data_IF_365719349159
#
_entry.id   IF_365719349159
#
_cell.length_a   1.000
_cell.length_b   1.000
_cell.length_c   1.000
_cell.angle_alpha   90.00
_cell.angle_beta   90.00
_cell.angle_gamma   90.00
#
_symmetry.space_group_name_H-M   'P 1'
#
loop_
_entity.id
_entity.type
_entity.pdbx_description
1 polymer ?
#
# COMPACT_ATOMS: atom_id res chain seq x y z
N UNK A 1 -18.92 34.91 12.90
CA UNK A 1 -18.45 33.49 12.07
C UNK A 1 -19.00 32.99 11.63
N UNK A 2 -19.35 32.89 10.19
CA UNK A 2 -20.32 32.42 8.98
C UNK A 2 -20.00 30.69 9.28
N UNK A 3 -21.09 30.07 9.52
CA UNK A 3 -20.74 28.52 9.26
C UNK A 3 -21.07 27.58 8.05
N UNK A 4 -19.65 26.92 7.48
CA UNK A 4 -19.71 26.36 6.79
C UNK A 4 -20.89 25.61 6.58
N UNK A 5 -22.41 25.58 6.05
CA UNK A 5 -23.43 24.47 5.84
C UNK A 5 -22.59 23.18 4.98
N UNK A 6 -23.41 22.51 5.04
CA UNK A 6 -22.97 21.10 4.16
C UNK A 6 -22.74 21.12 2.81
N UNK A 7 -23.26 22.11 2.44
CA UNK A 7 -23.71 22.66 1.07
C UNK A 7 -22.57 23.68 0.55
N UNK A 8 -22.13 24.24 1.53
CA UNK A 8 -20.70 25.40 1.08
C UNK A 8 -19.69 23.95 1.20
N UNK A 9 -19.54 22.98 2.35
CA UNK A 9 -18.39 21.87 1.83
C UNK A 9 -18.19 21.49 0.23
N UNK A 10 -19.67 21.30 0.08
CA UNK A 10 -20.02 20.52 -1.47
C UNK A 10 -20.02 21.34 -2.33
N UNK A 11 -20.21 22.85 -2.44
CA UNK A 11 -19.60 24.12 -3.35
C UNK A 11 -18.16 24.27 -3.19
N UNK A 12 -17.41 23.98 -2.31
CA UNK A 12 -16.07 24.58 -1.99
C UNK A 12 -15.18 23.24 -3.13
N UNK A 13 -15.65 21.95 -3.22
CA UNK A 13 -15.41 20.28 -3.19
C UNK A 13 -15.40 20.94 -4.99
N UNK A 14 -16.83 21.01 -5.58
CA UNK A 14 -17.09 21.10 -6.77
C UNK A 14 -16.07 22.65 -7.74
N UNK A 15 -16.18 23.40 -7.07
CA UNK A 15 -15.10 24.42 -7.18
C UNK A 15 -13.23 23.84 -7.18
N UNK A 16 -13.06 23.44 -6.50
CA UNK A 16 -12.00 22.84 -6.61
C UNK A 16 -11.90 21.61 -7.29
N UNK A 17 -12.42 21.05 -7.98
CA UNK A 17 -12.94 20.00 -8.92
C UNK A 17 -12.86 20.69 -9.91
N UNK A 18 -13.49 21.72 -10.60
CA UNK A 18 -13.61 22.20 -12.09
C UNK A 18 -12.15 22.85 -12.67
N UNK A 19 -11.12 22.86 -12.10
CA UNK A 19 -10.14 22.98 -12.49
C UNK A 19 -9.32 21.65 -12.74
N UNK A 20 -9.74 21.05 -12.24
CA UNK A 20 -8.81 19.37 -12.41
C UNK A 20 -9.36 18.20 -13.17
N UNK A 21 -10.76 18.68 -12.82
CA UNK A 21 -11.62 17.07 -13.82
C UNK A 21 -12.59 17.27 -15.08
N UNK A 22 -12.42 16.58 -15.81
CA UNK A 22 -13.24 16.67 -17.02
C UNK A 22 -14.69 17.01 -16.20
N UNK A 23 -16.02 17.49 -17.38
CA UNK A 23 -16.82 17.35 -17.22
C UNK A 23 -17.79 16.53 -16.86
N UNK A 24 -16.98 15.23 -17.13
CA UNK A 24 -18.13 13.89 -17.05
C UNK A 24 -18.16 13.55 -15.44
N UNK A 25 -16.57 13.67 -15.03
CA UNK A 25 -16.45 13.23 -13.75
C UNK A 25 -16.66 14.52 -12.62
N UNK A 26 -16.70 15.54 -13.17
CA UNK A 26 -17.21 16.62 -12.13
C UNK A 26 -19.00 16.70 -12.23
N UNK A 27 -19.80 15.90 -13.05
CA UNK A 27 -20.58 15.94 -13.55
C UNK A 27 -21.35 14.94 -12.84
N UNK A 28 -20.43 13.76 -12.29
CA UNK A 28 -20.13 12.67 -11.43
C UNK A 28 -20.54 12.74 -10.19
N UNK A 29 -19.69 13.92 -9.79
CA UNK A 29 -19.05 14.02 -8.07
C UNK A 29 -20.58 15.16 -7.66
N UNK A 30 -21.01 16.10 -8.52
CA UNK A 30 -22.28 16.61 -8.35
C UNK A 30 -23.23 15.85 -7.98
N UNK A 31 -23.40 14.81 -8.77
CA UNK A 31 -24.66 13.94 -8.93
C UNK A 31 -24.83 12.90 -7.48
N UNK A 32 -23.30 13.18 -6.86
CA UNK A 32 -22.86 12.01 -5.62
C UNK A 32 -22.86 12.61 -4.18
N UNK A 33 -22.63 14.35 -4.81
CA UNK A 33 -23.41 15.00 -3.54
C UNK A 33 -24.53 16.23 -3.33
N UNK A 34 -25.63 15.74 -4.25
CA UNK A 34 -26.61 15.95 -4.29
C UNK A 34 -27.09 15.47 -3.10
N UNK A 35 -27.85 16.19 -2.34
CA UNK A 35 -28.51 15.73 -0.98
C UNK A 35 -30.53 15.94 -1.07
N UNK A 36 -30.68 16.66 -2.76
CA UNK A 36 -31.93 16.69 -2.77
C UNK A 36 -32.63 15.45 -3.52
N UNK A 37 -31.52 14.22 -3.96
CA UNK A 37 -32.15 13.12 -4.75
C UNK A 37 -33.37 12.59 -3.16
N UNK A 38 -34.47 12.23 -4.32
CA UNK A 38 -35.36 11.57 -3.77
C UNK A 38 -34.96 9.86 -3.48
N UNK A 39 -34.76 9.52 -2.28
CA UNK A 39 -34.04 8.05 -1.57
C UNK A 39 -33.03 8.06 -1.65
N UNK A 40 -32.08 9.35 -1.11
CA UNK A 40 -30.46 9.14 -1.27
C UNK A 40 -30.30 8.45 0.40
N UNK A 41 -29.67 7.40 0.11
CA UNK A 41 -29.13 6.70 1.58
C UNK A 41 -27.65 7.15 1.43
N UNK A 42 -27.45 7.92 2.55
CA UNK A 42 -26.08 8.43 3.00
C UNK A 42 -24.71 7.51 2.37
N UNK A 43 -25.26 6.21 2.49
CA UNK A 43 -24.16 5.14 2.82
C UNK A 43 -24.09 4.84 0.53
N UNK A 44 -25.38 5.18 0.59
CA UNK A 44 -25.05 5.55 -1.10
C UNK A 44 -24.19 6.01 -1.67
N UNK A 45 -24.30 7.70 -1.05
CA UNK A 45 -23.83 8.53 -1.77
C UNK A 45 -22.70 8.63 -1.14
N UNK A 46 -22.07 7.93 -0.12
CA UNK A 46 -20.65 7.87 0.27
C UNK A 46 -19.68 7.18 -0.70
N UNK A 47 -20.61 5.88 -0.87
CA UNK A 47 -19.99 5.05 -1.77
C UNK A 47 -20.05 5.51 -3.25
N UNK A 48 -20.38 6.39 -3.66
CA UNK A 48 -20.57 7.00 -4.96
C UNK A 48 -19.49 7.68 -5.03
N UNK A 49 -19.89 8.77 -4.12
CA UNK A 49 -18.09 9.87 -3.75
C UNK A 49 -17.15 8.87 -3.81
N UNK A 50 -16.70 7.79 -2.89
CA UNK A 50 -15.38 7.14 -2.95
C UNK A 50 -15.15 6.26 -4.30
N UNK A 51 -15.97 5.80 -4.87
CA UNK A 51 -15.51 5.31 -6.34
C UNK A 51 -15.51 5.94 -7.50
N UNK A 52 -15.83 7.23 -7.25
CA UNK A 52 -15.44 8.23 -8.02
C UNK A 52 -14.13 9.11 -8.38
N UNK A 53 -13.67 9.36 -6.91
CA UNK A 53 -12.24 9.68 -6.38
C UNK A 53 -11.33 8.63 -6.62
N UNK A 54 -11.48 7.39 -6.61
CA UNK A 54 -11.04 6.65 -6.86
C UNK A 54 -10.82 5.92 -8.23
N UNK A 55 -11.56 6.43 -9.19
CA UNK A 55 -10.85 6.42 -10.52
C UNK A 55 -10.14 7.38 -11.21
N UNK A 56 -9.92 8.70 -10.40
CA UNK A 56 -9.16 9.31 -10.55
C UNK A 56 -7.57 9.10 -11.20
N UNK A 57 -6.89 9.10 -12.16
CA UNK A 57 -5.81 8.34 -12.38
C UNK A 57 -4.81 9.35 -11.72
N UNK A 58 -3.74 8.75 -10.98
CA UNK A 58 -2.54 9.35 -9.80
C UNK A 58 -1.38 9.36 -10.65
N UNK A 59 -1.56 8.76 -11.82
CA UNK A 59 0.15 8.24 -12.10
C UNK A 59 0.46 9.52 -13.09
N UNK A 60 1.99 9.82 -12.79
CA UNK A 60 2.73 11.45 -14.01
C UNK A 60 3.95 11.53 -13.19
N UNK A 61 4.71 11.59 -13.78
CA UNK A 61 6.09 12.14 -13.08
C UNK A 61 6.37 13.69 -13.34
N UNK A 62 5.85 14.31 -11.71
CA UNK A 62 5.89 16.13 -11.82
C UNK A 62 5.00 15.87 -10.57
N UNK A 63 4.49 15.33 -10.07
CA UNK A 63 3.34 15.53 -9.07
C UNK A 63 1.79 15.59 -10.09
N UNK A 64 0.81 15.12 -9.65
CA UNK A 64 -0.14 14.88 -10.47
C UNK A 64 -1.53 16.12 -10.06
N UNK A 65 -1.49 17.09 -10.76
CA UNK A 65 -2.99 18.04 -10.07
C UNK A 65 -3.88 17.19 -9.53
N UNK A 66 -4.20 15.67 -9.89
CA UNK A 66 -4.96 15.13 -9.50
C UNK A 66 -4.81 14.42 -8.36
N UNK A 67 -3.33 14.40 -7.51
CA UNK A 67 -3.07 13.58 -6.31
C UNK A 67 -3.25 14.79 -5.63
N UNK A 68 -2.81 16.44 -6.01
CA UNK A 68 -3.08 17.11 -5.28
C UNK A 68 -4.07 18.01 -4.64
N UNK A 69 -5.43 17.57 -5.87
CA UNK A 69 -6.93 17.49 -5.82
C UNK A 69 -7.15 16.66 -4.08
N UNK A 70 -6.70 15.71 -4.82
CA UNK A 70 -7.29 14.16 -3.96
C UNK A 70 -6.74 14.55 -2.39
N UNK A 71 -5.76 15.56 -2.04
CA UNK A 71 -4.89 15.94 -0.56
C UNK A 71 -5.51 16.67 -0.65
N UNK A 72 -6.43 18.43 -1.02
CA UNK A 72 -7.16 19.22 -0.49
C UNK A 72 -7.72 19.01 0.18
N UNK A 73 -7.96 19.69 1.26
CA UNK A 73 -9.11 20.19 2.16
C UNK A 73 -10.31 19.94 1.73
N UNK A 74 -10.86 20.75 0.61
CA UNK A 74 -12.22 20.68 0.10
C UNK A 74 -12.61 18.98 0.19
N UNK A 75 -11.74 18.08 -0.25
CA UNK A 75 -12.15 16.53 -0.38
C UNK A 75 -12.17 16.14 0.78
N UNK A 76 -11.22 16.17 1.25
CA UNK A 76 -11.33 15.69 2.71
C UNK A 76 -12.17 15.71 3.84
N UNK A 77 -13.08 17.24 3.57
CA UNK A 77 -13.86 17.92 4.06
C UNK A 77 -15.19 17.21 3.73
N UNK A 78 -14.74 17.22 2.39
CA UNK A 78 -16.23 16.74 1.88
C UNK A 78 -16.54 14.63 2.48
N UNK A 79 -15.66 13.89 2.55
CA UNK A 79 -15.53 12.66 2.42
C UNK A 79 -16.29 12.96 3.71
N UNK A 80 -15.19 13.62 5.07
CA UNK A 80 -15.89 13.59 6.04
C UNK A 80 -17.23 13.90 6.49
N UNK A 81 -17.91 15.07 6.01
CA UNK A 81 -19.10 15.68 5.87
C UNK A 81 -20.35 14.46 5.85
N UNK A 82 -20.29 13.46 4.81
CA UNK A 82 -20.71 12.53 3.95
C UNK A 82 -20.76 11.39 4.94
N UNK A 83 -19.37 11.15 5.10
CA UNK A 83 -19.31 9.25 6.74
C UNK A 83 -19.49 10.27 7.50
N UNK A 84 -20.37 11.46 7.78
CA UNK A 84 -20.63 11.64 9.21
C UNK A 84 -22.04 11.93 8.99
N UNK A 85 -22.65 11.75 7.47
CA UNK A 85 -24.51 11.65 7.59
C UNK A 85 -24.54 10.04 7.70
N UNK A 86 -23.91 9.35 7.06
CA UNK A 86 -23.95 7.64 7.47
C UNK A 86 -23.75 7.38 8.44
N UNK A 87 -22.97 7.86 9.61
CA UNK A 87 -22.85 7.49 10.70
C UNK A 87 -24.26 7.66 11.85
N UNK A 88 -24.38 9.12 11.41
CA UNK A 88 -25.90 9.58 11.77
C UNK A 88 -26.88 9.08 11.86
N UNK A 89 -26.84 8.70 10.48
CA UNK A 89 -28.14 7.62 9.79
C UNK A 89 -28.36 6.42 10.49
N UNK A 90 -27.25 5.87 11.08
CA UNK A 90 -26.93 5.01 11.67
C UNK A 90 -27.36 5.12 13.01
N UNK A 91 -27.43 6.43 13.73
CA UNK A 91 -28.09 6.67 15.13
C UNK A 91 -26.69 6.88 16.21
N UNK A 92 -25.34 7.15 15.19
CA UNK A 92 -24.40 7.03 16.16
C UNK A 92 -24.19 8.59 15.85
N UNK A 93 -23.95 9.38 17.26
CA UNK A 93 -23.63 10.52 17.28
C UNK A 93 -21.58 10.85 16.70
N UNK A 94 -21.66 12.02 16.10
CA UNK A 94 -20.20 12.00 15.63
C UNK A 94 -19.35 13.13 16.49
N UNK A 95 -20.30 14.13 17.18
CA UNK A 95 -19.73 15.31 18.26
C UNK A 95 -20.22 16.28 16.92
N UNK A 96 -20.13 17.55 17.59
CA UNK A 96 -20.41 18.88 16.69
C UNK A 96 -20.33 18.93 15.71
N UNK A 97 -20.49 19.85 14.80
CA UNK A 97 -20.42 19.60 13.16
C UNK A 97 -19.07 20.74 13.41
N UNK A 98 -18.15 20.16 11.61
CA UNK A 98 -16.75 20.61 11.38
C UNK A 98 -16.42 21.98 11.73
N UNK A 99 -17.36 22.87 12.09
CA UNK A 99 -17.65 24.34 12.66
C UNK A 99 -17.95 24.43 13.90
N UNK A 100 -18.31 23.46 14.97
CA UNK A 100 -18.86 23.50 16.40
C UNK A 100 -17.91 23.21 17.34
N UNK A 101 -16.70 22.79 16.79
CA UNK A 101 -15.70 22.17 18.32
C UNK A 101 -14.89 23.26 18.41
N UNK A 102 -14.16 23.25 19.52
CA UNK A 102 -12.83 24.14 19.67
C UNK A 102 -11.71 23.00 18.77
N UNK A 103 -10.35 24.08 18.72
CA UNK A 103 -9.49 23.02 18.74
C UNK A 103 -9.48 21.48 19.16
N UNK A 104 -9.22 21.90 20.60
CA UNK A 104 -9.09 20.62 21.39
C UNK A 104 -9.98 19.15 20.77
N UNK A 105 -11.24 19.74 20.88
CA UNK A 105 -12.42 19.05 20.37
C UNK A 105 -12.14 18.15 18.73
N UNK A 106 -11.42 18.94 18.42
CA UNK A 106 -10.86 18.66 16.94
C UNK A 106 -10.28 16.84 17.00
N UNK A 107 -9.34 17.01 17.92
CA UNK A 107 -8.38 16.34 18.08
C UNK A 107 -8.83 15.11 19.02
N UNK A 108 -9.28 15.35 19.71
CA UNK A 108 -10.16 14.42 20.84
C UNK A 108 -11.02 13.64 19.52
N UNK A 109 -11.83 14.00 18.98
CA UNK A 109 -12.80 13.34 17.95
C UNK A 109 -11.76 12.92 17.05
N UNK A 110 -10.86 13.40 16.34
CA UNK A 110 -10.07 12.37 15.85
C UNK A 110 -9.69 10.93 16.32
N UNK A 111 -9.16 10.78 17.29
CA UNK A 111 -8.81 10.11 18.14
C UNK A 111 -9.87 9.38 18.53
N UNK A 112 -10.66 9.20 18.52
CA UNK A 112 -11.67 8.93 19.08
C UNK A 112 -12.32 7.84 17.52
N UNK A 113 -12.56 8.73 16.48
CA UNK A 113 -12.90 8.03 15.05
C UNK A 113 -11.86 7.00 14.76
N UNK A 114 -10.48 7.13 15.46
CA UNK A 114 -9.08 6.05 15.20
C UNK A 114 -9.37 4.59 15.66
N UNK A 115 -9.84 5.16 17.14
CA UNK A 115 -10.21 3.85 17.89
C UNK A 115 -11.40 2.99 17.11
N UNK A 116 -12.37 3.70 16.84
CA UNK A 116 -13.90 3.13 16.88
C UNK A 116 -13.53 2.51 15.74
N UNK A 117 -12.90 3.22 14.50
CA UNK A 117 -12.26 1.80 13.42
C UNK A 117 -11.59 0.79 13.04
N UNK A 118 -10.68 1.12 14.41
CA UNK A 118 -9.84 -0.50 15.21
C UNK A 118 -10.94 -1.60 15.14
N UNK A 119 -12.02 -0.96 15.70
CA UNK A 119 -12.77 -1.96 16.63
C UNK A 119 -13.31 -3.47 15.86
N UNK A 120 -14.52 -3.60 16.28
CA UNK A 120 -15.14 -5.22 15.39
C UNK A 120 -16.08 -4.15 14.83
N UNK A 121 -15.98 -3.16 13.66
CA UNK A 121 -16.66 -2.77 12.72
C UNK A 121 -17.26 -3.30 11.31
N UNK A 122 -18.31 -2.76 10.79
CA UNK A 122 -17.81 -3.15 9.24
C UNK A 122 -16.76 -1.96 8.57
N UNK A 123 -16.66 -2.58 7.09
CA UNK A 123 -15.78 -2.16 6.25
C UNK A 123 -16.33 -0.50 5.42
N UNK A 124 -17.54 -0.41 5.45
CA UNK A 124 -18.49 0.50 5.73
C UNK A 124 -18.02 1.55 6.89
N UNK A 125 -18.32 1.21 7.89
CA UNK A 125 -17.72 2.08 9.51
C UNK A 125 -16.25 2.40 9.33
N UNK A 126 -15.60 1.35 8.94
CA UNK A 126 -13.63 1.44 9.15
C UNK A 126 -13.78 2.61 8.10
N UNK A 127 -14.50 2.59 7.14
CA UNK A 127 -13.57 3.57 6.18
C UNK A 127 -14.57 5.16 6.52
N UNK A 128 -15.62 5.04 7.28
CA UNK A 128 -16.25 6.24 7.45
C UNK A 128 -15.06 7.06 8.82
N UNK A 129 -15.34 6.18 9.94
CA UNK A 129 -14.63 6.41 10.56
C UNK A 129 -13.24 7.19 10.05
N UNK A 130 -12.28 6.42 9.45
CA UNK A 130 -11.24 7.39 8.68
C UNK A 130 -11.15 8.27 7.98
N UNK A 131 -12.59 8.47 7.69
CA UNK A 131 -12.63 9.84 6.82
C UNK A 131 -13.24 11.17 8.08
N UNK A 132 -13.84 10.88 9.27
CA UNK A 132 -14.27 11.45 9.95
C UNK A 132 -12.89 12.31 11.21
N UNK A 133 -11.74 11.01 11.17
CA UNK A 133 -10.40 11.32 12.02
C UNK A 133 -9.47 12.05 11.00
N UNK A 134 -9.62 12.09 9.56
CA UNK A 134 -9.05 12.84 8.53
C UNK A 134 -9.59 14.00 8.47
N UNK A 135 -10.70 14.53 8.41
CA UNK A 135 -11.29 15.19 8.57
C UNK A 135 -11.18 16.01 9.66
N UNK A 136 -11.48 15.76 10.65
CA UNK A 136 -11.13 16.36 11.55
C UNK A 136 -9.61 16.76 12.63
N UNK A 137 -8.51 16.13 11.54
CA UNK A 137 -7.47 16.36 12.24
C UNK A 137 -6.91 17.83 10.88
N UNK A 138 -7.45 17.68 9.79
CA UNK A 138 -7.39 18.84 9.21
C UNK A 138 -8.34 20.40 9.96
N UNK A 139 -9.34 20.19 10.30
CA UNK A 139 -9.85 21.04 11.38
C UNK A 139 -8.98 21.49 12.22
N UNK A 140 -8.57 20.60 12.81
CA UNK A 140 -7.33 21.01 14.22
C UNK A 140 -6.46 21.79 13.73
N UNK A 141 -5.67 21.24 12.43
CA UNK A 141 -4.02 21.88 11.76
C UNK A 141 -4.86 23.69 10.85
N UNK A 142 -6.35 24.02 10.56
CA UNK A 142 -6.55 24.83 10.22
C UNK A 142 -7.32 25.60 11.54
N UNK A 143 -7.19 25.51 12.69
CA UNK A 143 -7.75 26.11 13.89
C UNK A 143 -6.20 26.29 14.79
N UNK A 144 -5.18 26.57 13.68
CA UNK A 144 -3.41 26.52 14.64
C UNK A 144 -2.97 25.70 15.65
N UNK A 145 -3.61 24.33 15.15
CA UNK A 145 -2.72 23.12 15.00
C UNK A 145 -1.68 23.10 14.79
N UNK A 146 -0.70 23.30 15.36
CA UNK A 146 0.81 22.57 14.77
C UNK A 146 1.15 21.23 14.67
N UNK A 147 0.69 20.62 13.36
CA UNK A 147 0.66 18.87 13.15
C UNK A 147 2.63 18.64 13.19
N UNK A 148 2.81 18.53 14.89
CA UNK A 148 3.74 18.51 14.84
C UNK A 148 3.96 17.26 14.79
N UNK A 149 4.91 17.22 13.51
CA UNK A 149 5.64 15.90 13.01
C UNK A 149 6.06 14.80 14.49
N UNK A 150 5.80 13.79 14.24
CA UNK A 150 5.90 13.16 15.39
C UNK A 150 6.94 13.24 15.62
N UNK A 151 8.26 13.60 14.13
CA UNK A 151 9.75 13.59 14.68
C UNK A 151 9.61 15.08 15.56
N UNK A 152 9.44 16.16 15.28
CA UNK A 152 9.42 17.29 16.34
C UNK A 152 8.89 17.66 17.71
N UNK A 153 7.98 16.53 17.92
CA UNK A 153 7.11 16.60 19.64
C UNK A 153 8.42 15.68 19.92
N UNK A 154 9.32 14.57 19.44
CA UNK A 154 10.10 13.86 19.49
C UNK A 154 11.72 14.10 19.92
N UNK A 155 12.16 15.51 19.15
CA UNK A 155 13.46 15.80 18.70
C UNK A 155 13.84 16.72 19.86
N UNK A 156 12.62 17.74 20.08
CA UNK A 156 12.65 18.32 21.73
C UNK A 156 12.07 17.58 23.13
N UNK A 157 12.94 16.58 23.33
CA UNK A 157 13.04 15.93 24.73
C UNK A 157 13.57 17.30 25.50
N UNK A 158 12.36 17.51 26.38
CA UNK A 158 12.99 18.59 27.41
C UNK A 158 13.67 17.96 28.50
N UNK A 159 14.66 18.57 28.32
CA UNK A 159 16.13 18.58 29.59
C UNK A 159 15.67 18.40 31.13
N UNK A 160 14.46 18.57 31.29
CA UNK A 160 13.76 18.83 32.67
C UNK A 160 13.01 17.48 33.09
N UNK A 161 12.63 16.84 32.03
CA UNK A 161 12.04 15.20 31.99
C UNK A 161 13.18 14.68 32.95
N UNK A 162 12.81 14.08 34.00
CA UNK A 162 12.85 13.33 35.07
C UNK A 162 13.34 12.00 34.50
N UNK A 163 14.32 11.01 34.70
CA UNK A 163 15.30 9.77 34.37
C UNK A 163 14.05 8.59 33.60
N UNK A 164 12.46 8.53 34.26
CA UNK A 164 11.80 7.97 34.01
C UNK A 164 10.98 8.40 32.96
N UNK A 165 11.23 9.77 32.59
CA UNK A 165 10.15 10.81 31.74
C UNK A 165 10.89 10.26 30.34
N UNK A 166 12.09 10.38 30.57
CA UNK A 166 13.24 10.18 29.02
C UNK A 166 13.04 8.67 28.77
N UNK A 167 12.96 8.19 29.49
CA UNK A 167 13.05 6.42 29.19
C UNK A 167 11.73 6.32 28.54
N UNK A 168 10.31 6.56 28.76
CA UNK A 168 9.17 6.55 27.99
C UNK A 168 9.42 7.50 27.13
N UNK A 169 9.79 8.47 27.01
CA UNK A 169 10.33 9.48 25.94
C UNK A 169 10.64 8.44 24.24
N UNK A 170 11.66 8.24 25.03
CA UNK A 170 12.57 7.32 24.00
C UNK A 170 11.95 5.81 23.38
N UNK A 171 11.39 4.94 24.25
CA UNK A 171 10.41 3.97 24.54
C UNK A 171 9.59 3.89 22.81
N UNK A 172 8.82 5.58 23.43
CA UNK A 172 8.00 5.94 22.46
C UNK A 172 8.44 5.92 20.86
N UNK A 173 9.93 6.84 20.36
CA UNK A 173 10.73 7.25 19.51
C UNK A 173 10.96 5.94 18.57
N UNK A 174 11.58 5.06 19.91
CA UNK A 174 11.84 3.35 19.11
C UNK A 174 10.63 2.50 18.28
N UNK A 175 9.01 2.92 18.80
CA UNK A 175 8.30 1.78 18.96
C UNK A 175 7.66 2.88 17.37
N UNK A 176 7.78 4.43 17.67
CA UNK A 176 7.25 5.10 16.10
C UNK A 176 7.91 4.71 15.33
N UNK A 177 9.42 4.81 15.31
CA UNK A 177 10.55 4.47 14.56
C UNK A 177 10.02 3.02 14.00
N UNK A 178 9.96 1.96 14.38
CA UNK A 178 9.54 0.61 13.82
C UNK A 178 8.49 0.70 13.38
N UNK A 179 7.38 1.35 13.82
CA UNK A 179 6.05 1.64 12.59
C UNK A 179 6.04 2.13 11.59
N UNK A 180 6.88 2.89 11.40
CA UNK A 180 7.06 3.45 10.23
C UNK A 180 7.78 2.95 9.15
N UNK A 181 8.83 2.52 9.67
CA UNK A 181 10.24 1.58 8.83
C UNK A 181 9.14 0.14 8.60
N UNK A 182 8.47 -0.22 9.53
CA UNK A 182 7.55 -1.60 8.40
C UNK A 182 6.27 -1.29 7.81
N UNK A 183 5.64 0.31 7.83
CA UNK A 183 4.68 0.71 6.63
C UNK A 183 5.62 1.05 5.58
N UNK A 184 6.47 1.51 5.71
CA UNK A 184 7.59 2.02 3.96
C UNK A 184 7.78 0.21 3.73
N UNK A 185 8.26 -0.79 4.34
CA UNK A 185 8.47 -1.68 3.99
C UNK A 185 7.39 -2.39 3.13
N UNK A 186 6.19 -2.94 3.80
CA UNK A 186 4.83 -2.91 3.51
C UNK A 186 5.08 -2.56 2.09
N UNK A 187 5.01 -1.04 2.11
CA UNK A 187 4.46 0.22 0.60
C UNK A 187 5.47 -0.15 -0.36
N UNK A 188 6.42 -0.87 -0.32
CA UNK A 188 7.59 -1.03 -0.93
C UNK A 188 6.99 -2.41 -2.04
N UNK A 189 6.97 -3.43 -0.79
CA UNK A 189 6.98 -4.61 -1.52
C UNK A 189 5.33 -5.29 -2.11
N UNK A 190 4.46 -3.68 -1.91
CA UNK A 190 3.28 -4.11 -2.36
C UNK A 190 3.48 -3.48 -4.12
N UNK A 191 4.34 -2.09 -4.01
CA UNK A 191 4.63 -1.40 -5.20
C UNK A 191 5.05 -2.86 -5.68
N UNK A 192 6.26 -3.22 -5.50
CA UNK A 192 7.39 -4.60 -6.63
C UNK A 192 6.31 -5.55 -6.80
N UNK A 193 4.99 -6.01 -5.75
CA UNK A 193 4.46 -6.96 -6.02
C UNK A 193 3.01 -6.58 -6.94
N UNK A 194 3.20 -5.67 -7.23
CA UNK A 194 2.23 -4.51 -8.23
C UNK A 194 2.61 -4.79 -9.70
N UNK A 195 3.87 -4.32 -9.83
CA UNK A 195 4.68 -4.38 -11.06
C UNK A 195 5.20 -5.35 -11.42
N UNK A 196 5.79 -6.50 -10.91
CA UNK A 196 6.24 -7.66 -10.98
C UNK A 196 4.93 -8.35 -11.16
N UNK A 197 3.62 -8.41 -10.76
CA UNK A 197 2.43 -8.97 -11.44
C UNK A 197 1.69 -8.47 -12.53
N UNK A 198 1.95 -8.15 -13.08
CA UNK A 198 1.94 -6.76 -14.72
C UNK A 198 2.67 -7.26 -15.51
N UNK A 199 4.08 -7.46 -15.32
CA UNK A 199 5.04 -8.18 -15.87
C UNK A 199 4.67 -9.61 -16.07
N UNK A 200 4.11 -10.14 -15.05
CA UNK A 200 3.96 -12.09 -15.23
C UNK A 200 2.78 -12.07 -16.30
N UNK A 201 1.43 -11.26 -16.00
CA UNK A 201 0.60 -11.22 -16.78
C UNK A 201 1.22 -11.38 -18.22
N UNK A 202 2.28 -10.13 -18.62
CA UNK A 202 2.61 -10.23 -19.97
C UNK A 202 3.28 -10.91 -20.88
N UNK A 203 3.51 -12.19 -19.94
CA UNK A 203 4.83 -12.65 -20.27
C UNK A 203 4.76 -13.49 -21.65
N UNK A 204 5.16 -13.96 -22.76
CA UNK A 204 5.62 -14.73 -23.66
C UNK A 204 6.72 -15.90 -23.79
N UNK A 205 6.13 -17.16 -24.37
CA UNK A 205 6.96 -18.25 -23.40
C UNK A 205 8.24 -18.51 -24.30
N UNK A 206 9.16 -17.23 -24.55
CA UNK A 206 10.07 -17.02 -24.70
C UNK A 206 10.98 -16.62 -23.16
N UNK A 207 10.27 -15.73 -22.98
CA UNK A 207 10.63 -15.00 -22.07
C UNK A 207 10.31 -15.24 -20.12
N UNK A 208 10.44 -16.54 -20.35
CA UNK A 208 9.92 -17.05 -18.75
C UNK A 208 11.14 -17.02 -18.23
N UNK A 209 12.67 -17.73 -18.93
CA UNK A 209 13.85 -17.50 -17.95
C UNK A 209 14.47 -15.59 -17.72
N UNK A 210 14.59 -15.25 -18.80
CA UNK A 210 15.06 -13.66 -18.26
C UNK A 210 13.96 -13.18 -17.29
N UNK A 211 12.87 -13.30 -17.36
CA UNK A 211 11.57 -12.97 -16.11
C UNK A 211 12.24 -13.48 -14.38
N UNK A 212 12.39 -14.92 -14.12
CA UNK A 212 13.05 -14.61 -13.53
C UNK A 212 14.47 -13.92 -12.92
N UNK A 213 15.21 -14.07 -13.96
CA UNK A 213 16.73 -13.39 -13.64
C UNK A 213 16.21 -11.73 -13.37
N UNK A 214 15.33 -11.24 -13.86
CA UNK A 214 15.12 -9.77 -13.89
C UNK A 214 14.34 -9.86 -12.37
N UNK A 215 13.28 -10.57 -11.80
CA UNK A 215 12.48 -10.80 -10.65
C UNK A 215 13.86 -10.59 -9.71
N UNK A 216 14.80 -11.59 -9.58
CA UNK A 216 16.08 -11.74 -8.93
C UNK A 216 16.94 -10.56 -8.98
N UNK A 217 17.02 -9.64 -9.62
CA UNK A 217 17.62 -8.26 -9.93
C UNK A 217 16.27 -7.28 -9.32
N UNK A 218 15.42 -6.95 -9.72
CA UNK A 218 14.33 -6.48 -9.22
C UNK A 218 14.46 -6.64 -6.62
N UNK A 219 14.21 -7.72 -6.99
CA UNK A 219 14.05 -8.21 -5.24
C UNK A 219 15.57 -7.27 -4.82
N UNK A 220 16.61 -8.19 -5.39
CA UNK A 220 18.18 -6.93 -4.33
C UNK A 220 18.21 -6.10 -4.76
N UNK A 221 17.60 -5.19 -5.53
CA UNK A 221 17.59 -3.65 -5.61
C UNK A 221 16.88 -3.19 -4.58
N UNK A 222 15.68 -3.80 -4.46
CA UNK A 222 14.76 -3.31 -3.30
C UNK A 222 15.69 -3.38 -1.63
N UNK A 223 16.09 -4.69 -1.75
CA UNK A 223 16.67 -5.12 -0.59
C UNK A 223 17.94 -3.81 0.04
N UNK A 224 18.72 -3.92 -0.89
CA UNK A 224 19.62 -2.64 -1.23
C UNK A 224 19.20 -1.29 -0.84
N UNK A 225 18.34 -0.84 -1.53
CA UNK A 225 17.38 0.86 -1.40
C UNK A 225 16.78 0.46 0.05
N UNK A 226 16.28 -0.34 0.42
CA UNK A 226 15.42 -0.55 1.57
C UNK A 226 16.87 -0.24 3.53
N UNK A 227 17.99 -1.30 2.95
CA UNK A 227 19.17 -1.64 3.63
C UNK A 227 19.29 0.16 3.73
N UNK A 228 19.62 0.99 2.92
CA UNK A 228 20.50 2.49 3.13
C UNK A 228 18.66 3.35 3.54
N UNK A 229 17.67 3.33 3.01
CA UNK A 229 16.87 4.00 4.11
C UNK A 229 16.90 4.03 5.63
N UNK A 230 16.81 2.53 6.04
CA UNK A 230 17.06 1.80 7.60
C UNK A 230 18.55 3.03 8.21
N UNK A 231 19.80 2.79 7.06
CA UNK A 231 20.77 3.13 7.64
C UNK A 231 20.24 5.19 7.79
N UNK A 232 20.10 6.03 6.81
CA UNK A 232 19.78 7.25 6.84
C UNK A 232 18.98 7.47 8.23
N UNK A 233 17.56 6.41 8.53
CA UNK A 233 16.87 6.73 9.54
C UNK A 233 17.40 6.84 10.77
N UNK A 234 18.00 5.73 10.91
CA UNK A 234 19.04 5.54 11.92
C UNK A 234 19.80 6.58 12.17
N UNK A 235 20.66 7.11 11.22
CA UNK A 235 21.58 8.08 10.96
C UNK A 235 20.94 9.28 12.12
N UNK A 236 19.65 9.81 11.42
CA UNK A 236 18.72 10.74 11.45
C UNK A 236 18.41 11.01 13.06
N UNK A 237 18.32 9.66 13.48
CA UNK A 237 17.75 9.08 15.26
C UNK A 237 19.49 9.36 15.85
N UNK A 238 20.30 8.99 15.60
CA UNK A 238 21.73 9.15 16.49
C UNK A 238 21.83 10.81 16.51
N UNK A 239 21.79 11.73 15.42
CA UNK A 239 22.25 12.40 15.37
C UNK A 239 20.93 13.85 16.40
N UNK A 240 19.65 13.24 16.16
CA UNK A 240 19.03 14.24 17.09
C UNK A 240 19.16 13.36 18.81
N UNK A 241 19.49 12.43 18.74
CA UNK A 241 19.89 12.02 20.32
C UNK A 241 21.11 12.12 21.00
N UNK A 242 21.78 12.93 19.60
CA UNK A 242 23.42 13.07 20.42
C UNK A 242 24.26 11.82 20.66
N UNK A 243 23.89 10.75 20.37
CA UNK A 243 24.72 9.74 20.30
C UNK A 243 26.02 9.33 18.95
N UNK A 244 27.29 9.19 18.94
CA UNK A 244 27.59 8.78 18.13
C UNK A 244 26.99 7.38 17.29
N UNK A 245 27.45 8.39 15.96
CA UNK A 245 27.06 7.33 14.49
C UNK A 245 26.95 5.96 15.05
N UNK A 246 25.98 5.28 14.47
CA UNK A 246 25.59 3.81 14.59
C UNK A 246 26.74 3.10 13.78
N UNK A 247 27.48 2.44 13.73
CA UNK A 247 28.23 1.10 13.20
C UNK A 247 27.59 0.67 12.04
N UNK A 248 27.78 0.52 11.13
CA UNK A 248 27.19 0.14 9.50
C UNK A 248 26.56 -1.30 9.67
N UNK A 249 25.56 -1.20 9.45
CA UNK A 249 24.80 -2.02 9.52
C UNK A 249 25.33 -3.83 9.06
N UNK A 250 25.28 -4.57 9.60
CA UNK A 250 26.18 -6.17 9.11
C UNK A 250 25.83 -6.32 7.59
N UNK A 251 26.61 -6.91 7.09
CA UNK A 251 26.66 -7.41 5.96
C UNK A 251 25.16 -7.93 5.57
N UNK A 252 24.65 -7.48 3.48
CA UNK A 252 23.72 -6.95 2.84
C UNK A 252 22.46 -8.74 3.47
N UNK A 253 21.82 -8.70 3.44
CA UNK A 253 20.66 -9.57 3.85
C UNK A 253 21.25 -10.56 2.63
N UNK A 254 21.46 -11.92 2.56
CA UNK A 254 21.15 -12.82 1.58
C UNK A 254 19.65 -13.26 1.02
N UNK A 255 19.19 -12.81 0.45
CA UNK A 255 17.69 -13.26 -0.17
C UNK A 255 17.79 -14.82 -0.87
N UNK A 256 17.05 -15.48 0.23
CA UNK A 256 17.26 -17.04 -0.34
C UNK A 256 15.62 -16.87 -1.30
N UNK A 257 16.04 -16.89 -2.84
CA UNK A 257 14.55 -16.86 -3.22
C UNK A 257 14.59 -18.04 -3.35
N UNK A 258 12.70 -18.76 -3.47
CA UNK A 258 12.42 -19.58 -3.51
C UNK A 258 12.40 -20.11 -4.88
N UNK A 259 12.82 -21.78 -5.11
CA UNK A 259 13.14 -22.65 -6.40
C UNK A 259 11.90 -22.37 -6.68
N UNK A 260 11.53 -22.26 -8.65
CA UNK A 260 10.24 -22.33 -9.41
C UNK A 260 10.23 -24.04 -8.68
N UNK A 261 9.25 -24.87 -8.51
CA UNK A 261 8.63 -25.92 -9.08
C UNK A 261 8.58 -25.99 -10.01
N UNK A 262 9.19 -27.07 -11.02
CA UNK A 262 8.98 -27.29 -12.27
C UNK A 262 7.73 -28.52 -12.39
N UNK A 263 6.43 -27.85 -13.03
CA UNK A 263 5.37 -28.82 -13.02
C UNK A 263 5.82 -29.64 -14.41
N UNK A 264 6.45 -30.27 -14.69
CA UNK A 264 6.57 -31.06 -16.14
C UNK A 264 6.60 -32.21 -16.48
N UNK A 265 6.15 -33.10 -15.28
CA UNK A 265 5.57 -34.66 -14.97
C UNK A 265 3.67 -34.61 -15.56
N UNK A 266 3.39 -33.88 -14.62
CA UNK A 266 1.64 -33.96 -14.44
C UNK A 266 1.27 -32.91 -15.93
N UNK A 267 2.06 -32.09 -16.19
CA UNK A 267 2.06 -31.40 -17.55
C UNK A 267 2.34 -32.32 -19.01
N UNK A 268 3.08 -33.32 -18.82
CA UNK A 268 3.01 -34.26 -20.11
C UNK A 268 2.12 -35.00 -19.84
N UNK A 269 1.39 -35.37 -19.09
CA UNK A 269 0.13 -36.32 -18.61
C UNK A 269 -1.06 -35.84 -19.72
N UNK A 270 -1.21 -34.56 -18.96
CA UNK A 270 -2.66 -33.64 -19.38
C UNK A 270 -2.21 -33.18 -21.43
N UNK A 271 -1.69 -32.97 -21.80
CA UNK A 271 -0.77 -32.59 -22.73
C UNK A 271 -1.63 -33.82 -23.52
N UNK A 272 -0.85 -35.42 -23.45
CA UNK A 272 -0.97 -36.46 -24.09
C UNK A 272 -2.41 -37.00 -23.90
N UNK A 273 -3.15 -36.56 -22.65
CA UNK A 273 -4.66 -37.16 -22.72
C UNK A 273 -5.79 -35.92 -23.63
N UNK A 274 -5.04 -34.60 -23.45
CA UNK A 274 -5.61 -33.42 -24.48
C UNK A 274 -5.34 -33.69 -26.15
N UNK A 275 -4.10 -34.28 -26.49
CA UNK A 275 -3.77 -34.75 -27.77
C UNK A 275 -4.49 -35.91 -28.43
N UNK A 276 -5.04 -36.97 -27.42
CA UNK A 276 -5.39 -37.98 -27.88
C UNK A 276 -7.00 -37.63 -27.86
N UNK A 277 -7.67 -36.83 -26.80
CA UNK A 277 -8.78 -36.42 -27.40
C UNK A 277 -9.35 -35.84 -28.21
N UNK A 278 -8.44 -34.76 -28.93
CA UNK A 278 -8.61 -33.44 -29.95
C UNK A 278 -9.17 -34.41 -31.09
N UNK A 279 -7.97 -35.71 -31.19
CA UNK A 279 -7.68 -36.25 -32.18
C UNK A 279 -8.63 -37.38 -32.17
N UNK A 280 -9.22 -38.18 -31.39
CA UNK A 280 -10.50 -38.57 -31.28
C UNK A 280 -11.90 -37.63 -31.83
N UNK A 281 -11.82 -37.03 -31.96
CA UNK A 281 -13.01 -35.61 -32.22
C UNK A 281 -12.93 -35.25 -33.27
N UNK A 282 -11.92 -35.12 -33.39
CA UNK A 282 -11.70 -35.07 -35.14
C UNK A 282 -11.79 -35.82 -36.35
N UNK A 283 -11.67 -37.26 -35.13
CA UNK A 283 -12.19 -38.65 -36.42
C UNK A 283 -13.24 -38.31 -36.23
N UNK A 284 -13.62 -38.14 -35.54
CA UNK A 284 -15.38 -38.53 -35.23
C UNK A 284 -16.02 -38.02 -36.20
N UNK A 285 -16.12 -36.02 -36.62
CA UNK A 285 -16.47 -35.38 -37.15
C UNK A 285 -16.09 -35.09 -38.37
N UNK A 286 -14.65 -35.62 -39.19
CA UNK A 286 -14.05 -35.88 -40.28
C UNK A 286 -15.01 -37.11 -40.71
N UNK A 287 -15.84 -38.11 -40.52
CA UNK A 287 -16.16 -39.02 -40.52
C UNK A 287 -18.03 -38.58 -41.08
N UNK A 288 -18.32 -37.77 -40.33
CA UNK A 288 -19.66 -37.30 -40.46
C UNK A 288 -19.35 -36.38 -41.76
N UNK A 289 -18.31 -35.73 -41.65
CA UNK A 289 -18.48 -34.77 -43.17
C UNK A 289 -18.30 -36.06 -44.69
N UNK A 290 -17.80 -36.98 -44.26
CA UNK A 290 -17.51 -37.69 -45.71
C UNK A 290 -19.23 -38.50 -45.87
N UNK A 291 -19.38 -38.53 -44.76
CA UNK A 291 -20.86 -39.06 -45.10
C UNK A 291 -21.51 -38.36 -45.54
N UNK A 292 -21.10 -37.30 -45.83
CA UNK A 292 -22.46 -35.66 -45.82
C UNK A 292 -22.47 -35.53 -47.77
N UNK A 293 -20.91 -35.37 -48.01
CA UNK A 293 -20.59 -35.68 -49.82
C UNK A 293 -19.96 -36.32 -50.45
N UNK A 294 -19.81 -37.54 -50.94
CA UNK A 294 -18.52 -38.51 -51.35
C UNK A 294 -17.57 -38.43 -52.21
N UNK A 295 -18.10 -36.87 -52.84
CA UNK A 295 -16.95 -36.72 -54.12
C UNK A 295 -15.84 -35.96 -53.78
N UNK A 296 -15.19 -35.80 -52.76
CA UNK A 296 -14.25 -34.77 -52.03
C UNK A 296 -13.07 -35.68 -50.88
N UNK A 297 -13.72 -37.16 -51.15
CA UNK A 297 -13.19 -37.90 -49.43
C UNK A 297 -11.71 -38.07 -49.55
N UNK A 298 -11.15 -38.00 -50.51
CA UNK A 298 -9.12 -37.71 -49.95
C UNK A 298 -8.83 -36.54 -49.74
N UNK A 299 -9.23 -35.36 -50.04
CA UNK A 299 -8.64 -34.22 -50.02
C UNK A 299 -9.28 -33.77 -48.24
N UNK A 300 -10.47 -33.80 -48.47
CA UNK A 300 -11.33 -33.37 -47.10
C UNK A 300 -10.91 -33.95 -45.86
N UNK A 301 -10.58 -35.12 -46.08
CA UNK A 301 -10.69 -35.91 -44.66
C UNK A 301 -9.12 -35.70 -44.36
N UNK A 302 -8.04 -35.93 -44.73
CA UNK A 302 -6.61 -35.04 -44.57
C UNK A 302 -6.77 -33.84 -43.95
N UNK A 303 -7.31 -32.91 -44.77
CA UNK A 303 -7.81 -31.27 -44.53
C UNK A 303 -8.06 -31.30 -42.78
N UNK A 304 -9.22 -31.94 -42.39
CA UNK A 304 -9.87 -32.22 -41.24
C UNK A 304 -9.08 -32.63 -40.36
N UNK A 305 -8.34 -33.58 -40.29
CA UNK A 305 -7.46 -34.27 -39.51
C UNK A 305 -6.57 -33.01 -39.28
N UNK A 306 -5.87 -32.58 -40.17
CA UNK A 306 -4.55 -31.67 -40.25
C UNK A 306 -5.39 -30.57 -39.43
N UNK A 307 -6.81 -29.96 -39.60
CA UNK A 307 -7.27 -28.58 -39.28
C UNK A 307 -7.42 -29.14 -37.53
N UNK A 308 -8.10 -30.20 -37.22
CA UNK A 308 -7.88 -30.90 -35.96
C UNK A 308 -7.14 -31.38 -35.19
N UNK A 309 -6.48 -31.29 -35.44
CA UNK A 309 -4.51 -31.24 -35.10
C UNK A 309 -4.19 -30.10 -34.57
N UNK A 310 -4.55 -28.63 -35.55
CA UNK A 310 -4.02 -27.65 -35.43
C UNK A 310 -4.47 -27.21 -34.45
N UNK A 311 -6.21 -27.10 -34.35
CA UNK A 311 -6.71 -26.32 -33.12
C UNK A 311 -6.46 -27.26 -31.80
N UNK A 312 -6.73 -28.30 -31.43
CA UNK A 312 -5.88 -29.49 -30.27
C UNK A 312 -4.73 -29.26 -29.95
N UNK A 313 -3.28 -28.68 -30.89
CA UNK A 313 -2.08 -28.40 -30.45
C UNK A 313 -2.32 -26.56 -29.89
N UNK A 314 -3.29 -25.76 -30.37
CA UNK A 314 -3.48 -24.36 -30.77
C UNK A 314 -3.75 -24.06 -28.53
N UNK A 315 -4.88 -24.96 -28.62
CA UNK A 315 -5.40 -25.27 -27.42
C UNK A 315 -4.40 -25.47 -26.08
N UNK A 316 -4.08 -26.76 -26.36
CA UNK A 316 -3.12 -27.26 -25.25
C UNK A 316 -1.91 -26.47 -24.93
N UNK A 317 -1.40 -25.27 -26.31
CA UNK A 317 -1.05 -24.51 -25.80
C UNK A 317 -1.10 -23.30 -25.16
N UNK A 318 -2.19 -23.03 -25.47
CA UNK A 318 -3.38 -21.85 -24.91
C UNK A 318 -3.27 -22.46 -23.63
N UNK A 319 -3.92 -23.29 -22.73
CA UNK A 319 -3.55 -23.62 -21.53
C UNK A 319 -2.31 -23.83 -20.75
N UNK A 320 -1.25 -24.51 -21.72
CA UNK A 320 0.08 -24.28 -20.88
C UNK A 320 0.44 -22.73 -20.97
N UNK A 321 0.11 -21.78 -21.24
CA UNK A 321 0.58 -20.27 -21.19
C UNK A 321 -0.41 -20.14 -20.03
N UNK A 322 -1.30 -20.49 -19.95
CA UNK A 322 -2.42 -20.10 -19.06
C UNK A 322 -1.93 -20.12 -17.48
N UNK A 323 -1.52 -21.50 -17.33
CA UNK A 323 -0.52 -22.47 -16.51
C UNK A 323 0.35 -21.66 -15.73
N UNK A 324 0.73 -21.57 -17.14
CA UNK A 324 2.14 -20.81 -16.93
C UNK A 324 2.54 -19.68 -16.35
N UNK A 325 1.57 -19.16 -16.69
CA UNK A 325 1.28 -17.60 -16.04
C UNK A 325 0.86 -17.66 -14.18
N UNK A 326 -0.25 -18.25 -14.03
CA UNK A 326 -0.95 -18.59 -12.80
C UNK A 326 0.55 -19.12 -11.88
N UNK A 327 1.42 -20.08 -12.73
CA UNK A 327 2.84 -20.66 -11.77
C UNK A 327 3.11 -19.34 -11.47
N UNK A 328 3.62 -18.66 -12.66
CA UNK A 328 4.91 -17.18 -12.67
C UNK A 328 4.35 -16.79 -11.17
N UNK A 329 2.80 -16.26 -11.37
CA UNK A 329 2.29 -15.14 -9.90
C UNK A 329 1.93 -15.32 -8.86
N UNK A 330 2.06 -16.73 -9.26
CA UNK A 330 1.99 -17.65 -7.50
C UNK A 330 3.57 -17.62 -6.52
N UNK A 331 4.66 -17.83 -8.02
CA UNK A 331 6.28 -17.73 -7.62
C UNK A 331 6.25 -16.47 -7.49
N UNK A 332 5.63 -15.13 -8.31
CA UNK A 332 6.31 -14.15 -7.45
C UNK A 332 5.82 -13.52 -6.33
N UNK A 333 4.15 -14.11 -5.87
CA UNK A 333 3.98 -13.87 -4.65
C UNK A 333 4.54 -14.48 -3.45
N UNK A 334 5.16 -15.83 -3.48
CA UNK A 334 5.76 -16.48 -2.85
C UNK A 334 7.51 -15.44 -2.39
N UNK A 335 7.85 -15.33 -3.41
CA UNK A 335 9.25 -14.41 -3.56
C UNK A 335 8.74 -12.71 -2.76
N UNK A 336 7.64 -12.54 -3.28
CA UNK A 336 7.65 -11.01 -2.29
C UNK A 336 7.71 -11.10 -0.63
N UNK A 337 6.91 -12.52 -0.40
CA UNK A 337 6.35 -12.97 0.87
C UNK A 337 8.28 -12.92 1.85
N UNK A 338 9.01 -13.73 0.50
CA UNK A 338 10.53 -14.21 1.10
C UNK A 338 10.69 -12.63 1.17
N UNK A 339 10.79 -11.83 0.76
CA UNK A 339 11.75 -10.52 0.26
C UNK A 339 11.18 -9.52 1.84
N UNK A 340 9.85 -9.90 1.89
CA UNK A 340 9.17 -8.79 3.21
C UNK A 340 9.80 -8.95 4.64
N UNK A 341 9.80 -11.17 4.51
CA UNK A 341 10.28 -11.28 5.63
C UNK A 341 11.70 -10.92 6.20
N UNK A 342 12.73 -10.93 4.98
CA UNK A 342 14.00 -10.42 5.39
C UNK A 342 14.30 -8.23 5.55
N UNK A 343 13.06 -7.59 5.01
CA UNK A 343 13.01 -6.63 5.30
C UNK A 343 12.54 -6.15 6.81
N UNK A 344 11.69 -7.45 7.32
CA UNK A 344 10.86 -7.08 8.59
C UNK A 344 12.24 -7.25 9.37
N UNK A 345 13.19 -8.32 9.28
CA UNK A 345 14.07 -8.95 10.11
C UNK A 345 14.86 -7.80 10.19
N UNK A 346 15.39 -7.24 8.89
CA UNK A 346 16.79 -5.89 8.84
C UNK A 346 16.24 -4.86 10.07
N UNK A 347 14.71 -4.69 10.10
CA UNK A 347 14.25 -3.94 10.68
C UNK A 347 14.40 -4.03 12.45
N UNK A 348 13.66 -5.46 12.34
CA UNK A 348 14.22 -5.40 14.22
C UNK A 348 15.88 -5.68 14.53
N UNK A 349 16.99 -5.82 13.55
CA UNK A 349 17.93 -5.84 13.64
C UNK A 349 18.68 -4.29 14.07
N UNK A 350 18.62 -3.67 13.19
CA UNK A 350 19.33 -2.80 12.88
C UNK A 350 18.42 -1.49 14.01
N UNK A 351 16.98 -1.50 14.63
CA UNK A 351 16.44 -0.98 16.07
C UNK A 351 17.18 -1.89 16.64
N UNK A 352 17.10 -3.20 17.30
CA UNK A 352 17.78 -3.38 18.45
C UNK A 352 19.13 -2.66 18.34
N UNK A 353 20.02 -2.85 17.82
CA UNK A 353 21.47 -2.33 17.68
C UNK A 353 21.44 -0.46 17.93
N UNK A 354 20.49 -0.24 17.48
CA UNK A 354 19.98 1.13 17.94
C UNK A 354 20.00 1.63 19.31
N UNK A 355 18.78 0.49 19.91
CA UNK A 355 18.59 0.49 21.23
C UNK A 355 20.02 0.12 22.38
N UNK A 356 21.04 -0.82 21.79
CA UNK A 356 21.74 -1.06 22.34
C UNK A 356 22.78 0.28 22.30
N UNK A 357 23.26 0.73 21.50
CA UNK A 357 24.16 1.73 21.43
C UNK A 357 23.24 2.70 22.21
N UNK A 358 22.21 3.24 22.43
CA UNK A 358 21.34 4.19 23.31
C UNK A 358 21.72 3.29 24.43
N UNK A 359 21.57 2.47 25.03
CA UNK A 359 21.19 2.01 26.25
C UNK A 359 23.25 2.12 27.06
N UNK A 360 24.28 1.74 26.30
CA UNK A 360 25.68 1.66 26.26
C UNK A 360 26.08 3.17 26.88
N UNK A 361 25.69 4.28 25.56
CA UNK A 361 25.79 5.63 25.78
C UNK A 361 24.89 6.41 26.39
N UNK A 362 23.64 5.58 27.24
CA UNK A 362 23.39 6.37 28.88
C UNK A 362 24.16 6.21 30.03
N UNK A 363 25.05 4.91 29.43
CA UNK A 363 25.64 4.42 30.94
C UNK A 363 27.09 5.22 31.17
N UNK A 364 27.45 6.26 30.09
CA UNK A 364 28.84 7.21 30.46
C UNK A 364 28.27 8.38 30.83
N UNK A 365 28.39 8.95 32.21
CA UNK A 365 27.77 10.66 32.61
C UNK A 365 28.60 10.84 33.49
N UNK A 366 29.50 10.13 33.53
CA UNK A 366 31.00 10.92 34.26
C UNK A 366 32.46 10.77 33.63
N UNK A 367 33.00 11.44 32.88
CA UNK A 367 34.46 11.57 32.04
C UNK A 367 34.65 13.04 31.86
N UNK A 368 33.49 13.90 32.21
CA UNK A 368 33.94 15.38 32.06
C UNK A 368 34.18 16.77 33.08
N UNK A 369 33.81 16.32 34.40
CA UNK A 369 33.80 17.03 35.40
C UNK A 369 34.86 16.52 36.75
N UNK A 370 36.11 16.11 36.05
CA UNK A 370 37.20 15.82 37.31
C UNK A 370 38.51 16.07 36.47
N UNK A 371 38.52 16.87 35.57
CA UNK A 371 39.74 17.73 35.45
C UNK A 371 40.25 19.45 35.42
N UNK A 372 39.22 19.92 36.53
CA UNK A 372 39.83 21.38 36.49
C UNK A 372 39.37 21.54 38.04
N UNK A 373 40.05 20.76 38.99
CA UNK A 373 39.77 21.35 40.71
C UNK A 373 40.28 20.45 41.25
N UNK A 374 41.95 20.51 41.51
CA UNK A 374 42.72 20.08 42.44
C UNK A 374 44.59 20.45 41.94
N UNK A 375 44.89 21.32 42.79
CA UNK A 375 46.21 21.55 42.84
C UNK A 375 46.61 22.19 41.91
N UNK A 376 46.91 24.29 41.97
CA UNK A 376 48.26 24.09 42.89
C UNK A 376 47.67 25.97 43.78
N UNK A 377 47.93 25.29 44.60
CA UNK A 377 48.58 26.84 45.66
C UNK A 377 48.31 26.35 46.76
N UNK A 378 48.70 25.98 48.34
CA UNK A 378 50.31 26.88 48.63
C UNK A 378 51.57 26.44 48.50
N UNK A 379 52.45 26.88 48.56
CA UNK A 379 53.38 27.61 49.39
C UNK A 379 54.70 28.46 48.86
#
# INVERSE_FOLDING_TARGET
MHRPSADLIAEDLLDAASGVLDESLLGTLARCLDSSQPGANPARRYRCLVAALDRLPVAGPGGSPVADFLCADAVVLARMSIAAEVMRADGIEVGPDPGGADFAGHLGRAVHWQRYGRGPVSELHRSCSADIARGSLRLWVRGGGVPVPVAGLLTRIPKTLNRRGRAVALRGQTQLARLQLRSRARAMCTSVRADLGRQAAALSRREVGAFEERVRREVRRVAVEFDDVVCRRLTELADCGGIPPFGPPGPPAEVTLPRRRSPRLEHRLTALLGIGFGLGVALTLGRLVIDLRPGWTPLASVGCTVLGLVTASWVVSARRLLAERVAMERWVVEVVAELRAVLDERVLTGVLAAEEALATGAADPVSGRRGGQLRDNPD
#
